data_IF_429750423507
#
_entry.id   IF_429750423507
#
_cell.length_a   1.000
_cell.length_b   1.000
_cell.length_c   1.000
_cell.angle_alpha   90.00
_cell.angle_beta   90.00
_cell.angle_gamma   90.00
#
_symmetry.space_group_name_H-M   'P 1'
#
loop_
_entity.id
_entity.type
_entity.pdbx_description
1 polymer ?
#
# COMPACT_ATOMS: atom_id res chain seq x y z
N UNK A 1 39.92 15.88 -33.82
CA UNK A 1 39.05 14.35 -33.68
C UNK A 1 38.81 14.43 -31.71
N UNK A 2 39.69 15.09 -31.03
CA UNK A 2 39.58 15.57 -29.74
C UNK A 2 38.48 16.94 -29.66
N UNK A 3 38.11 17.72 -30.66
CA UNK A 3 37.40 19.07 -30.14
C UNK A 3 35.86 18.42 -30.61
N UNK A 4 36.12 17.98 -31.38
CA UNK A 4 34.28 17.53 -31.86
C UNK A 4 34.41 16.57 -31.17
N UNK A 5 35.24 15.43 -30.47
CA UNK A 5 34.69 14.65 -29.65
C UNK A 5 33.69 15.20 -28.63
N UNK A 6 34.27 16.18 -27.91
CA UNK A 6 34.06 16.55 -26.98
C UNK A 6 33.02 17.65 -27.16
N UNK A 7 32.78 18.68 -28.20
CA UNK A 7 31.86 19.22 -28.60
C UNK A 7 30.49 17.93 -28.62
N UNK A 8 30.91 16.98 -28.59
CA UNK A 8 29.40 16.23 -28.61
C UNK A 8 29.00 15.73 -27.85
N UNK A 9 30.22 15.28 -26.28
CA UNK A 9 29.38 14.71 -25.36
C UNK A 9 29.07 15.83 -23.84
N UNK A 10 29.88 16.92 -24.51
CA UNK A 10 29.33 18.40 -23.17
C UNK A 10 28.53 18.58 -24.04
N UNK A 11 28.38 19.35 -25.30
CA UNK A 11 27.14 19.95 -26.02
C UNK A 11 25.86 19.28 -26.27
N UNK A 12 25.65 17.68 -26.47
CA UNK A 12 24.55 16.87 -26.14
C UNK A 12 23.57 17.36 -24.78
N UNK A 13 24.74 17.08 -23.80
CA UNK A 13 23.98 17.32 -22.21
C UNK A 13 23.34 18.39 -22.25
N UNK A 14 23.93 19.76 -22.57
CA UNK A 14 23.96 20.87 -22.56
C UNK A 14 22.92 21.39 -23.47
N UNK A 15 22.95 21.04 -24.50
CA UNK A 15 21.64 21.57 -25.33
C UNK A 15 20.71 20.91 -25.25
N UNK A 16 20.88 19.62 -24.55
CA UNK A 16 18.83 18.76 -23.57
C UNK A 16 19.07 19.77 -22.37
N UNK A 17 19.48 20.20 -21.52
CA UNK A 17 19.56 21.38 -20.49
C UNK A 17 18.99 22.38 -20.95
N UNK A 18 19.60 23.24 -21.91
CA UNK A 18 18.71 24.11 -22.31
C UNK A 18 17.55 24.18 -23.04
N UNK A 19 17.50 23.20 -23.59
CA UNK A 19 15.67 23.02 -24.27
C UNK A 19 14.80 22.87 -23.58
N UNK A 20 15.08 21.77 -22.54
CA UNK A 20 14.34 21.16 -21.66
C UNK A 20 13.64 22.52 -20.52
N UNK A 21 12.33 22.44 -21.01
CA UNK A 21 12.04 23.41 -20.13
C UNK A 21 11.99 23.12 -18.53
N UNK A 22 11.65 23.98 -17.56
CA UNK A 22 12.30 23.78 -16.17
C UNK A 22 10.67 23.30 -15.21
N UNK A 23 11.11 22.69 -14.35
CA UNK A 23 9.88 22.42 -13.59
C UNK A 23 8.88 23.35 -13.59
N UNK A 24 9.06 24.44 -12.95
CA UNK A 24 8.15 25.77 -12.73
C UNK A 24 7.32 26.11 -14.15
N UNK A 25 7.83 26.10 -15.33
CA UNK A 25 7.34 25.70 -16.16
C UNK A 25 6.17 24.92 -16.94
N UNK A 26 6.86 23.76 -16.18
CA UNK A 26 6.30 22.55 -16.59
C UNK A 26 4.83 22.97 -15.43
N UNK A 27 5.10 23.10 -14.43
CA UNK A 27 3.78 23.12 -13.44
C UNK A 27 2.96 24.01 -13.90
N UNK A 28 3.60 25.42 -14.29
CA UNK A 28 2.83 26.35 -15.24
C UNK A 28 1.86 26.31 -16.09
N UNK A 29 2.51 25.31 -17.13
CA UNK A 29 1.28 24.70 -18.44
C UNK A 29 0.51 23.67 -17.81
N UNK A 30 0.28 22.83 -16.60
CA UNK A 30 -0.05 22.10 -16.28
C UNK A 30 -1.76 22.36 -15.40
N UNK A 31 -2.93 21.77 -15.70
CA UNK A 31 -4.23 21.91 -15.52
C UNK A 31 -4.19 22.55 -13.99
N UNK A 32 -5.00 23.27 -13.27
CA UNK A 32 -5.40 23.76 -12.01
C UNK A 32 -5.64 22.26 -11.29
N UNK A 33 -6.22 21.26 -11.75
CA UNK A 33 -6.88 20.35 -11.09
C UNK A 33 -5.53 19.25 -10.52
N UNK A 34 -5.03 18.89 -11.69
CA UNK A 34 -3.75 18.50 -11.59
C UNK A 34 -2.58 18.61 -10.57
N UNK A 35 -2.84 19.99 -10.80
CA UNK A 35 -1.35 20.77 -9.32
C UNK A 35 -2.28 20.27 -8.23
N UNK A 36 -3.64 20.13 -7.93
CA UNK A 36 -3.82 20.27 -6.76
C UNK A 36 -3.93 19.12 -6.10
N UNK A 37 -4.41 18.17 -7.10
CA UNK A 37 -3.77 16.50 -6.78
C UNK A 37 -2.39 16.15 -6.38
N UNK A 38 -1.55 16.62 -7.50
CA UNK A 38 -0.07 16.34 -6.90
C UNK A 38 0.29 17.54 -5.48
N UNK A 39 -0.39 18.05 -5.42
CA UNK A 39 -0.15 18.84 -3.80
C UNK A 39 -0.27 17.59 -2.64
N UNK A 40 -1.89 17.78 -2.95
CA UNK A 40 -2.49 17.03 -1.80
C UNK A 40 -1.78 15.56 -1.80
N UNK A 41 -1.67 14.74 -3.07
CA UNK A 41 -1.15 12.79 -2.93
C UNK A 41 0.30 12.81 -2.70
N UNK A 42 0.97 14.76 -2.70
CA UNK A 42 2.58 14.40 -2.18
C UNK A 42 3.08 13.64 -1.31
N UNK A 43 2.65 13.95 0.18
CA UNK A 43 2.73 13.61 1.76
C UNK A 43 2.10 11.58 1.31
N UNK A 44 1.30 11.54 1.07
CA UNK A 44 1.01 10.07 0.67
C UNK A 44 1.95 9.30 -0.29
N UNK A 45 2.46 9.67 -1.37
CA UNK A 45 3.42 9.47 -2.25
C UNK A 45 4.38 8.95 -1.52
N UNK A 46 5.23 10.04 -1.11
CA UNK A 46 6.19 10.03 0.04
C UNK A 46 6.56 9.09 1.13
N UNK A 47 5.26 8.71 2.04
CA UNK A 47 4.77 7.89 2.83
C UNK A 47 5.18 6.38 1.86
N UNK A 48 4.16 6.36 0.95
CA UNK A 48 3.85 4.91 -0.10
C UNK A 48 5.60 4.72 -0.21
N UNK A 49 6.33 5.54 -0.70
CA UNK A 49 7.90 5.36 -1.28
C UNK A 49 8.66 4.99 0.25
N UNK A 50 8.52 5.52 1.13
CA UNK A 50 9.31 5.04 2.27
C UNK A 50 9.05 3.78 2.57
N UNK A 51 7.76 3.35 2.88
CA UNK A 51 7.18 2.19 3.05
C UNK A 51 7.64 0.99 2.10
N UNK A 52 7.78 1.53 1.04
CA UNK A 52 8.07 0.69 -0.04
C UNK A 52 9.77 -0.12 0.12
N UNK A 53 10.31 1.42 0.53
CA UNK A 53 11.83 0.96 0.86
C UNK A 53 12.28 0.12 1.79
N UNK A 54 10.98 0.72 2.75
CA UNK A 54 11.89 -0.39 4.13
C UNK A 54 10.94 -1.72 3.93
N UNK A 55 10.28 -1.77 3.13
CA UNK A 55 9.77 -3.16 2.79
C UNK A 55 10.70 -4.13 1.99
N UNK A 56 11.55 -3.27 1.83
CA UNK A 56 12.45 -4.13 0.47
C UNK A 56 13.99 -4.10 1.34
N UNK A 57 14.53 -2.85 2.31
CA UNK A 57 15.32 -2.99 3.15
C UNK A 57 15.33 -4.59 4.14
N UNK A 58 13.74 -4.77 4.54
CA UNK A 58 13.06 -6.02 4.87
C UNK A 58 13.34 -7.51 4.41
N UNK A 59 13.39 -7.34 3.07
CA UNK A 59 13.17 -8.70 2.17
C UNK A 59 14.90 -8.26 1.78
N UNK A 60 15.53 -7.75 1.62
CA UNK A 60 17.16 -7.86 1.56
C UNK A 60 17.49 -8.86 2.80
N UNK A 61 17.42 -8.81 3.91
CA UNK A 61 17.81 -9.26 4.66
C UNK A 61 17.55 -11.29 4.59
N UNK A 62 17.16 -11.57 3.73
CA UNK A 62 16.55 -12.82 3.49
C UNK A 62 17.27 -13.54 2.17
N UNK A 63 17.88 -14.76 2.76
CA UNK A 63 18.61 -15.38 1.71
C UNK A 63 17.78 -15.69 0.02
N UNK A 64 16.46 -15.76 0.31
CA UNK A 64 15.81 -16.03 -0.54
C UNK A 64 15.69 -14.54 -1.52
N UNK A 65 15.02 -14.50 -2.71
CA UNK A 65 14.92 -13.45 -4.08
C UNK A 65 13.93 -13.16 -3.20
N UNK A 66 13.66 -11.65 -3.50
CA UNK A 66 13.06 -10.40 -3.10
C UNK A 66 11.42 -11.10 -3.52
N UNK A 67 11.08 -11.23 -4.63
CA UNK A 67 9.99 -12.02 -5.31
C UNK A 67 9.48 -12.85 -4.41
N UNK A 68 10.06 -13.93 -4.03
CA UNK A 68 9.57 -15.54 -3.36
C UNK A 68 9.00 -14.57 -1.65
N UNK A 69 9.70 -13.87 -1.47
CA UNK A 69 9.81 -13.26 0.19
C UNK A 69 8.65 -12.22 0.13
N UNK A 70 8.34 -11.90 -0.85
CA UNK A 70 7.07 -10.91 -0.95
C UNK A 70 5.83 -11.88 -1.49
N UNK A 71 5.75 -12.65 -1.88
CA UNK A 71 4.94 -13.52 -2.75
C UNK A 71 4.51 -14.89 -1.15
N UNK A 72 5.35 -15.01 -0.06
CA UNK A 72 5.51 -15.80 1.10
C UNK A 72 4.48 -14.67 1.90
N UNK A 73 4.81 -13.61 1.95
CA UNK A 73 4.20 -12.27 2.73
C UNK A 73 2.92 -11.87 2.41
N UNK A 74 2.78 -12.07 1.24
CA UNK A 74 1.27 -11.79 0.54
C UNK A 74 0.32 -12.80 0.89
N UNK A 75 0.84 -13.87 0.72
CA UNK A 75 0.47 -15.36 0.70
C UNK A 75 -0.63 -15.59 2.71
N UNK A 76 0.34 -15.15 3.08
CA UNK A 76 -0.02 -14.68 4.81
C UNK A 76 -0.49 -14.11 4.87
N UNK A 77 -0.72 -13.08 4.50
CA UNK A 77 -1.80 -11.67 4.99
C UNK A 77 -3.20 -12.19 4.46
N UNK A 78 -2.69 -12.74 2.88
CA UNK A 78 -4.41 -13.32 2.40
C UNK A 78 -4.77 -14.43 3.11
N UNK A 79 -4.02 -15.39 4.07
CA UNK A 79 -4.56 -16.38 4.93
C UNK A 79 -5.04 -15.98 6.46
N UNK A 80 -4.32 -14.74 6.61
CA UNK A 80 -4.90 -13.97 7.97
C UNK A 80 -6.04 -12.89 7.57
N UNK A 81 -6.44 -12.59 6.80
CA UNK A 81 -7.63 -11.96 6.07
C UNK A 81 -8.85 -13.10 6.20
N UNK A 82 -8.54 -14.26 5.62
CA UNK A 82 -9.59 -15.26 5.04
C UNK A 82 -10.07 -15.32 7.09
N UNK A 83 -8.79 -15.85 8.11
CA UNK A 83 -8.91 -16.20 8.88
C UNK A 83 -9.78 -15.15 10.06
N UNK A 84 -9.84 -13.81 9.71
CA UNK A 84 -10.30 -12.52 10.28
C UNK A 84 -11.79 -13.08 10.34
N UNK A 85 -11.87 -13.07 8.79
CA UNK A 85 -13.50 -12.90 8.42
C UNK A 85 -14.18 -13.83 8.44
N UNK A 86 -13.48 -15.15 8.53
CA UNK A 86 -14.43 -16.46 9.44
C UNK A 86 -14.42 -16.26 10.36
N UNK A 87 -13.36 -15.60 11.31
CA UNK A 87 -13.99 -15.29 12.78
C UNK A 87 -15.09 -14.24 13.16
N UNK A 88 -15.03 -13.23 12.35
CA UNK A 88 -16.29 -12.47 12.51
C UNK A 88 -17.48 -12.86 12.04
N UNK A 89 -17.83 -13.79 11.34
CA UNK A 89 -18.99 -14.28 10.85
C UNK A 89 -19.21 -15.68 11.78
N UNK A 90 -18.31 -16.38 12.00
CA UNK A 90 -18.62 -17.22 13.54
C UNK A 90 -19.14 -16.39 14.61
N UNK A 91 -18.51 -15.42 14.82
CA UNK A 91 -19.12 -14.11 16.35
C UNK A 91 -20.38 -13.74 16.08
N UNK A 92 -20.64 -13.28 14.54
CA UNK A 92 -21.70 -13.04 14.12
C UNK A 92 -23.20 -13.92 14.50
N UNK A 93 -23.19 -15.08 14.21
CA UNK A 93 -23.83 -16.60 14.23
C UNK A 93 -24.05 -16.78 15.64
N UNK A 94 -22.68 -16.60 16.39
CA UNK A 94 -23.05 -16.77 17.70
C UNK A 94 -23.80 -15.64 18.74
N UNK A 95 -23.68 -14.42 18.24
CA UNK A 95 -24.59 -13.62 18.94
C UNK A 95 -25.99 -13.77 18.45
N UNK A 96 -26.13 -13.75 16.96
CA UNK A 96 -27.78 -14.27 16.61
C UNK A 96 -28.21 -15.37 17.53
N UNK A 97 -27.48 -16.35 17.67
CA UNK A 97 -28.02 -17.57 18.17
C UNK A 97 -28.46 -17.60 19.77
N UNK A 98 -27.42 -16.45 20.80
CA UNK A 98 -27.60 -16.24 21.86
C UNK A 98 -29.13 -14.89 22.10
N UNK A 99 -29.37 -14.33 20.88
CA UNK A 99 -30.30 -13.40 20.59
C UNK A 99 -31.54 -14.52 20.90
N UNK A 100 -31.47 -15.12 19.65
CA UNK A 100 -32.73 -16.18 19.35
C UNK A 100 -33.21 -17.38 20.82
N UNK A 101 -32.06 -17.53 21.39
CA UNK A 101 -32.15 -17.88 22.70
C UNK A 101 -33.02 -17.60 23.46
N UNK A 102 -32.30 -16.13 23.75
CA UNK A 102 -32.75 -14.97 24.57
C UNK A 102 -34.40 -14.78 24.64
N UNK A 103 -35.20 -14.74 23.10
CA UNK A 103 -35.88 -14.42 22.72
C UNK A 103 -37.21 -15.41 22.57
N UNK A 104 -36.67 -17.04 22.29
CA UNK A 104 -37.05 -18.14 22.41
C UNK A 104 -37.24 -18.29 24.33
N UNK A 105 -37.01 -17.75 25.00
CA UNK A 105 -37.57 -17.73 26.79
C UNK A 105 -37.17 -19.00 27.47
N UNK A 106 -35.72 -19.36 27.15
CA UNK A 106 -34.85 -20.62 27.65
C UNK A 106 -34.36 -20.30 28.93
N UNK A 107 -35.11 -19.71 29.72
CA UNK A 107 -34.38 -18.99 30.97
C UNK A 107 -35.51 -19.55 32.41
N UNK A 108 -36.16 -20.71 31.94
CA UNK A 108 -36.87 -21.15 33.20
C UNK A 108 -36.43 -22.72 32.82
N UNK A 109 -35.95 -23.52 34.49
CA UNK A 109 -35.60 -24.81 34.61
C UNK A 109 -34.17 -24.42 34.12
N UNK A 110 -33.00 -24.48 35.00
CA UNK A 110 -32.00 -25.41 35.69
C UNK A 110 -31.68 -24.58 36.53
N UNK A 111 -32.47 -23.90 37.59
CA UNK A 111 -32.11 -23.69 38.96
C UNK A 111 -33.44 -24.33 39.73
N UNK A 112 -33.02 -26.03 40.10
CA UNK A 112 -33.91 -26.41 40.97
C UNK A 112 -34.35 -27.71 40.84
N UNK A 113 -33.54 -28.88 41.78
CA UNK A 113 -33.85 -30.01 41.85
C UNK A 113 -32.94 -30.71 43.07
N UNK A 114 -33.16 -29.60 43.95
CA UNK A 114 -33.23 -30.42 45.49
C UNK A 114 -34.13 -31.23 45.66
#
# INVERSE_FOLDING_TARGET
MAVGGGAVTVGGPAFVMWVSPTDEELVKKYNPELQKRSREGRYEREKEFDDFVMKLKKYSKSNKPIWAVQKDEENKAKEANIKAEKQSVLDEVKLRKEALRREAGLLVESSGSE
#
